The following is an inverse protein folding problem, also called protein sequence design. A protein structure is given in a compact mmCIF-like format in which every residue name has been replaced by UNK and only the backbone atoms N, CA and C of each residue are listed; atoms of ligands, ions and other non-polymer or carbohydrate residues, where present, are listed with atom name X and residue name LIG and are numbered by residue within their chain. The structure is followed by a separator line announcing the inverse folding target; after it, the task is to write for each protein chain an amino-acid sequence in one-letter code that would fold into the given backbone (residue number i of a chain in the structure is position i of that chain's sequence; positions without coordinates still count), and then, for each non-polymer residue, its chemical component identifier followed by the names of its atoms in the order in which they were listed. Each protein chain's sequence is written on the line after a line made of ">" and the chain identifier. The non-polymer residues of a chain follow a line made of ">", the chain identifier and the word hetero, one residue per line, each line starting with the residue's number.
data_IF_926554243964
#
_entry.id   IF_926554243964
#
_cell.length_a   1.000
_cell.length_b   1.000
_cell.length_c   1.000
_cell.angle_alpha   90.00
_cell.angle_beta   90.00
_cell.angle_gamma   90.00
#
_symmetry.space_group_name_H-M   'P 1'
#
loop_
_entity.id
_entity.type
_entity.pdbx_description
1 polymer ?
#
# COMPACT_ATOMS: atom_id res chain seq x y z
N UNK A 1 -16.79 0.11 -1.91
CA UNK A 1 -15.53 0.85 -0.52
C UNK A 1 -15.18 1.69 -0.88
N UNK A 2 -14.86 2.91 -0.37
CA UNK A 2 -14.01 4.55 -0.40
C UNK A 2 -12.99 4.48 0.94
N UNK A 3 -12.44 5.17 0.44
CA UNK A 3 -10.78 5.31 1.66
C UNK A 3 -11.87 5.49 3.16
N UNK A 4 -11.21 5.32 3.98
CA UNK A 4 -11.72 5.47 5.20
C UNK A 4 -13.06 4.05 5.64
N UNK A 5 -13.46 3.98 4.67
CA UNK A 5 -14.94 2.40 4.83
C UNK A 5 -13.88 1.39 6.19
N UNK A 6 -14.84 1.66 7.04
CA UNK A 6 -14.58 0.65 8.34
C UNK A 6 -14.89 -1.19 7.95
N UNK A 7 -14.01 -2.14 8.12
CA UNK A 7 -14.08 -3.43 7.97
C UNK A 7 -14.66 -3.81 8.98
N UNK A 8 -15.16 -3.33 10.10
CA UNK A 8 -16.00 -3.73 11.79
C UNK A 8 -16.91 -4.53 11.47
N UNK A 9 -17.91 -3.89 10.47
CA UNK A 9 -19.22 -4.92 10.34
C UNK A 9 -18.69 -6.18 9.67
N UNK A 10 -17.79 -6.27 9.29
CA UNK A 10 -17.70 -7.68 8.85
C UNK A 10 -16.60 -8.77 9.35
N UNK A 11 -15.99 -7.96 10.59
CA UNK A 11 -15.72 -8.98 11.52
C UNK A 11 -13.96 -8.11 11.78
N UNK A 12 -13.11 -7.39 10.65
CA UNK A 12 -12.15 -7.23 10.71
C UNK A 12 -12.13 -6.18 11.12
N UNK A 13 -11.21 -5.93 12.33
CA UNK A 13 -10.87 -4.21 12.68
C UNK A 13 -9.73 -3.85 12.08
N UNK A 14 -9.96 -3.37 10.63
CA UNK A 14 -9.51 -2.15 9.76
C UNK A 14 -10.57 -1.35 8.51
N UNK A 15 -9.85 -0.32 8.16
CA UNK A 15 -10.24 0.59 7.39
C UNK A 15 -9.62 0.32 6.36
N UNK A 16 -10.18 0.88 4.84
CA UNK A 16 -9.79 0.74 3.50
C UNK A 16 -9.07 2.01 2.82
N UNK A 17 -7.95 1.89 2.42
CA UNK A 17 -7.37 2.81 2.00
C UNK A 17 -7.01 2.51 0.82
N UNK A 18 -7.51 3.56 -0.27
CA UNK A 18 -7.12 4.07 -1.17
C UNK A 18 -5.82 4.31 -1.73
N UNK A 19 -4.77 3.02 -3.22
CA UNK A 19 -3.75 3.00 -3.23
C UNK A 19 -4.00 3.32 -4.70
N UNK A 20 -4.43 4.27 -5.51
CA UNK A 20 -4.18 4.75 -6.92
C UNK A 20 -2.79 4.72 -7.50
N UNK A 21 -2.79 4.33 -8.71
CA UNK A 21 -1.23 4.25 -9.55
C UNK A 21 -1.29 3.26 -10.34
N UNK A 22 -1.56 2.12 -9.74
CA UNK A 22 -1.11 0.85 -10.43
C UNK A 22 -2.53 0.54 -11.66
N UNK A 23 -3.85 0.83 -10.88
CA UNK A 23 -4.95 0.71 -11.41
C UNK A 23 -5.84 2.09 -10.72
N UNK A 24 -6.68 2.74 -11.47
CA UNK A 24 -7.35 3.95 -10.56
C UNK A 24 -8.71 3.42 -9.89
N UNK A 25 -8.71 1.82 -9.24
CA UNK A 25 -9.25 1.49 -8.49
C UNK A 25 -8.67 0.68 -7.23
N UNK A 26 -7.21 0.79 -7.37
CA UNK A 26 -6.20 0.28 -6.30
C UNK A 26 -6.58 0.44 -4.86
N UNK A 27 -6.68 -0.50 -4.28
CA UNK A 27 -7.16 -0.68 -2.57
C UNK A 27 -6.01 -0.96 -2.11
N UNK A 28 -6.20 -0.90 -0.51
CA UNK A 28 -5.38 -1.25 0.47
C UNK A 28 -6.06 -1.32 1.63
N UNK A 29 -5.92 -2.23 2.28
CA UNK A 29 -6.08 -2.49 3.89
C UNK A 29 -5.63 -2.00 5.37
N UNK A 30 -5.83 -0.97 6.17
CA UNK A 30 -4.88 -0.89 7.13
C UNK A 30 -5.38 -1.74 8.28
N UNK A 31 -4.64 -2.19 8.69
CA UNK A 31 -4.83 -3.21 9.76
C UNK A 31 -4.12 -2.17 11.06
N UNK A 32 -4.56 -3.00 12.33
CA UNK A 32 -3.63 -2.16 13.49
C UNK A 32 -2.04 -2.58 13.31
N UNK A 33 -1.62 -3.80 13.04
CA UNK A 33 -0.32 -3.69 13.16
C UNK A 33 0.51 -3.63 11.61
N UNK A 34 -0.13 -3.92 10.56
CA UNK A 34 -0.17 -3.77 8.90
C UNK A 34 -0.58 -3.16 8.09
N UNK A 35 -0.32 -3.32 6.78
CA UNK A 35 -1.40 -2.85 5.89
C UNK A 35 -0.97 -3.81 4.20
N UNK A 36 -2.19 -3.97 4.24
CA UNK A 36 -2.18 -5.09 2.82
C UNK A 36 -2.31 -4.36 1.89
N UNK A 37 -1.20 -4.22 0.53
CA UNK A 37 -1.12 -2.98 -0.18
C UNK A 37 -1.50 -3.49 -1.49
N UNK A 38 -1.92 -4.80 -1.39
CA UNK A 38 -1.97 -5.59 -3.05
C UNK A 38 -0.83 -5.36 -3.78
N UNK A 39 -1.25 -4.92 -5.53
CA UNK A 39 -0.17 -4.47 -6.33
C UNK A 39 -0.05 -3.44 -6.17
N UNK A 40 -0.02 -2.45 -5.40
CA UNK A 40 0.17 -0.99 -5.26
C UNK A 40 1.71 -1.08 -4.98
N UNK A 41 2.31 -1.80 -3.83
CA UNK A 41 4.02 -2.67 -3.98
C UNK A 41 3.91 -3.65 -4.65
N UNK A 42 5.64 -3.98 -5.06
CA UNK A 42 5.44 -5.31 -5.33
C UNK A 42 7.00 -6.03 -4.66
N UNK A 43 6.98 -7.24 -4.33
CA UNK A 43 7.89 -7.73 -3.45
C UNK A 43 8.22 -9.05 -4.60
N UNK A 44 8.48 -9.20 -6.21
CA UNK A 44 9.16 -10.72 -6.53
C UNK A 44 10.01 -11.06 -6.56
N UNK A 45 11.17 -9.68 -6.48
CA UNK A 45 12.49 -10.13 -6.36
C UNK A 45 13.37 -9.53 -4.96
N UNK A 46 13.10 -8.39 -4.85
CA UNK A 46 12.85 -7.53 -3.64
C UNK A 46 11.77 -6.25 -3.71
N UNK A 47 11.29 -5.55 -2.75
CA UNK A 47 10.55 -4.79 -2.19
C UNK A 47 10.66 -3.59 -3.14
N UNK A 48 9.90 -3.62 -3.65
CA UNK A 48 9.66 -2.32 -4.45
C UNK A 48 8.73 -1.81 -4.61
N UNK A 49 8.24 -0.05 -5.41
CA UNK A 49 7.30 0.32 -5.86
C UNK A 49 6.28 -0.48 -6.91
N UNK A 50 5.36 -0.34 -7.66
CA UNK A 50 4.77 -1.34 -9.24
C UNK A 50 5.42 -0.44 -10.10
N UNK A 51 6.10 -1.06 -10.80
CA UNK A 51 6.54 -1.31 -12.29
C UNK A 51 6.06 -0.96 -13.22
N UNK A 52 4.29 -1.20 -13.12
CA UNK A 52 3.48 -1.00 -14.09
C UNK A 52 2.65 -0.01 -13.23
N UNK A 53 2.63 1.55 -13.74
CA UNK A 53 1.47 2.30 -13.19
C UNK A 53 1.11 2.96 -14.48
N UNK A 54 -0.62 3.09 -14.49
CA UNK A 54 -1.02 4.02 -15.25
C UNK A 54 -0.74 5.62 -15.15
N UNK A 55 -0.50 5.98 -14.17
CA UNK A 55 -0.04 6.96 -13.57
C UNK A 55 1.16 7.09 -12.33
N UNK A 56 1.96 7.74 -12.50
CA UNK A 56 3.36 7.21 -11.49
C UNK A 56 3.19 8.83 -10.59
N UNK A 57 2.52 9.69 -10.86
CA UNK A 57 2.64 10.57 -9.95
C UNK A 57 1.43 10.17 -8.57
N UNK A 58 0.64 9.67 -8.73
CA UNK A 58 -0.68 8.69 -7.99
C UNK A 58 0.08 7.63 -7.44
N UNK A 59 0.82 7.28 -8.28
CA UNK A 59 1.64 5.81 -7.72
C UNK A 59 2.79 6.20 -6.31
N UNK A 60 3.52 7.66 -6.59
CA UNK A 60 4.24 7.73 -5.67
C UNK A 60 3.11 8.76 -4.60
N UNK A 61 2.21 8.70 -4.51
CA UNK A 61 1.06 9.52 -3.65
C UNK A 61 1.18 8.68 -2.61
N UNK A 62 1.09 7.42 -3.14
CA UNK A 62 0.09 5.83 -2.51
C UNK A 62 1.49 5.49 -1.86
N UNK A 63 2.70 5.16 -2.97
CA UNK A 63 3.54 4.81 -1.83
C UNK A 63 4.49 5.99 -1.01
N UNK A 64 3.95 7.22 -0.70
CA UNK A 64 4.47 8.14 0.37
C UNK A 64 3.51 7.76 1.40
N UNK A 65 2.60 7.60 0.70
CA UNK A 65 0.96 7.20 2.03
C UNK A 65 1.87 6.63 2.84
N UNK A 66 1.81 5.30 1.88
CA UNK A 66 2.27 3.90 2.78
C UNK A 66 3.33 4.29 3.50
N UNK A 67 4.15 5.04 3.21
CA UNK A 67 5.80 5.29 3.74
C UNK A 67 5.44 5.94 5.24
N UNK A 68 4.14 6.70 5.34
CA UNK A 68 3.76 7.42 6.47
C UNK A 68 3.36 6.95 7.35
N UNK A 69 2.87 5.60 7.24
CA UNK A 69 2.19 4.77 8.42
C UNK A 69 2.97 4.62 9.50
N UNK A 70 4.10 4.68 9.54
CA UNK A 70 5.00 4.11 10.69
C UNK A 70 5.66 2.79 10.39
N UNK A 71 5.49 2.07 11.42
CA UNK A 71 6.38 0.66 11.66
C UNK A 71 5.16 -0.47 11.61
N UNK A 72 4.66 -0.44 10.97
CA UNK A 72 3.78 -1.32 9.98
C UNK A 72 4.36 -2.98 9.23
N UNK A 73 4.27 -3.72 9.44
CA UNK A 73 4.37 -4.60 8.50
C UNK A 73 3.56 -4.54 6.97
N UNK A 74 4.02 -4.65 5.85
CA UNK A 74 3.65 -4.39 4.35
C UNK A 74 2.89 -5.64 4.16
N UNK A 75 1.91 -6.16 3.65
CA UNK A 75 1.98 -7.55 2.64
C UNK A 75 1.12 -7.26 1.42
N UNK A 76 2.16 -7.56 0.48
CA UNK A 76 1.97 -7.52 -1.06
C UNK A 76 1.05 -8.57 -1.39
N UNK A 77 0.60 -8.60 -2.62
CA UNK A 77 0.02 -9.55 -3.51
C UNK A 77 0.84 -10.46 -3.74
N UNK A 78 2.56 -10.13 -4.26
CA UNK A 78 3.12 -10.97 -4.21
C UNK A 78 4.60 -10.65 -3.27
N UNK A 79 4.73 -12.05 -3.26
CA UNK A 79 6.05 -12.09 -2.12
C UNK A 79 5.92 -12.42 -0.78
N UNK A 80 7.18 -11.78 0.10
CA UNK A 80 7.08 -12.08 1.71
C UNK A 80 6.62 -10.39 2.19
N UNK A 81 5.91 -10.73 3.34
CA UNK A 81 5.90 -9.76 3.79
C UNK A 81 7.04 -8.72 4.34
N UNK A 82 6.92 -7.32 4.51
CA UNK A 82 8.36 -6.26 5.14
C UNK A 82 7.98 -5.71 5.78
N UNK A 83 8.82 -5.29 6.63
CA UNK A 83 8.56 -3.81 7.53
C UNK A 83 8.49 -2.63 6.89
N UNK A 84 7.71 -2.03 6.85
CA UNK A 84 7.50 -0.32 6.40
C UNK A 84 8.92 0.38 6.61
N UNK A 85 8.89 0.53 5.09
CA UNK A 85 10.04 1.94 4.96
C UNK A 85 9.83 3.06 3.82
N UNK A 86 10.87 3.87 3.97
CA UNK A 86 10.39 4.76 2.93
C UNK A 86 10.53 4.12 1.65
N UNK A 87 9.52 4.45 0.97
CA UNK A 87 9.04 3.30 -0.18
C UNK A 87 9.60 4.49 -1.91
N UNK A 88 9.59 5.99 -1.26
CA UNK A 88 9.94 6.78 -2.54
C UNK A 88 11.43 7.10 -2.30
N UNK A 89 12.34 7.16 -3.03
CA UNK A 89 13.76 7.86 -3.19
C UNK A 89 13.81 9.35 -2.82
N UNK A 90 14.00 9.94 -1.73
CA UNK A 90 14.61 11.39 -1.89
C UNK A 90 15.24 11.57 -2.67
N UNK A 91 14.48 12.33 -4.12
CA UNK A 91 15.78 13.47 -4.60
C UNK A 91 16.58 13.83 -4.03
N UNK A 92 17.95 13.72 -4.22
CA UNK A 92 19.23 14.89 -2.97
C UNK A 92 19.14 15.93 -4.87
#
# INVERSE_FOLDING_TARGET
>A
MKEGDSLKPYGLDASIMELPGHTNGSIGIELKDGIIVGDALMNMFYPTISMLYHDEVQMKESADRISKRGNKMIYFGHGKPVRNKNWIKSKS
#
